data_IF_187120682650
#
_entry.id   IF_187120682650
#
_cell.length_a   1.000
_cell.length_b   1.000
_cell.length_c   1.000
_cell.angle_alpha   90.00
_cell.angle_beta   90.00
_cell.angle_gamma   90.00
#
_symmetry.space_group_name_H-M   'P 1'
#
loop_
_entity.id
_entity.type
_entity.pdbx_description
1 polymer ?
#
# COMPACT_ATOMS: atom_id res chain seq x y z
N UNK A 1 -1.50 41.15 16.70
CA UNK A 1 -2.34 41.10 15.34
C UNK A 1 -1.24 39.81 14.77
N UNK A 2 -1.95 38.46 14.71
CA UNK A 2 -1.16 37.53 13.81
C UNK A 2 -1.87 37.45 12.34
N UNK A 3 -0.89 37.96 11.17
CA UNK A 3 -1.17 37.97 9.96
C UNK A 3 -1.85 36.66 9.64
N UNK A 4 -3.11 36.52 9.16
CA UNK A 4 -3.60 34.86 8.56
C UNK A 4 -2.80 34.55 7.13
N UNK A 5 -1.98 33.89 6.68
CA UNK A 5 -1.03 33.18 5.52
C UNK A 5 -2.46 32.55 4.90
N UNK A 6 -3.07 33.25 4.84
CA UNK A 6 -4.22 32.69 3.69
C UNK A 6 -3.96 33.44 1.79
N UNK A 7 -3.44 32.58 1.04
CA UNK A 7 -3.12 33.22 -0.01
C UNK A 7 -2.38 32.24 -1.02
N UNK A 8 -2.38 31.08 -0.95
CA UNK A 8 -1.90 30.34 -2.46
C UNK A 8 -2.03 28.79 -2.30
N UNK A 9 -3.69 28.31 -1.77
CA UNK A 9 -3.90 27.28 -2.19
C UNK A 9 -5.60 27.11 -3.07
N UNK A 10 -5.70 28.58 -3.10
CA UNK A 10 -7.44 28.76 -3.95
C UNK A 10 -6.99 29.04 -5.70
N UNK A 11 -5.85 29.49 -6.08
CA UNK A 11 -5.18 29.50 -7.10
C UNK A 11 -5.10 28.90 -8.35
N UNK A 12 -5.06 27.48 -7.99
CA UNK A 12 -4.13 26.44 -8.77
C UNK A 12 -5.46 25.83 -9.54
N UNK A 13 -6.87 25.87 -8.87
CA UNK A 13 -7.76 25.05 -9.73
C UNK A 13 -8.34 26.32 -10.40
N UNK A 14 -8.85 25.69 -11.68
CA UNK A 14 -9.52 26.72 -12.33
C UNK A 14 -11.57 26.38 -12.01
N UNK A 15 -12.22 27.75 -12.32
CA UNK A 15 -13.53 27.49 -11.97
C UNK A 15 -14.29 26.32 -13.66
N UNK A 16 -13.61 26.30 -14.62
CA UNK A 16 -14.00 26.05 -15.44
C UNK A 16 -12.90 25.68 -16.16
N UNK A 17 -12.59 24.56 -17.89
CA UNK A 17 -11.86 24.20 -18.88
C UNK A 17 -12.20 24.88 -19.83
N UNK A 18 -12.03 25.36 -20.84
CA UNK A 18 -12.62 25.37 -22.33
C UNK A 18 -11.71 24.67 -23.18
N UNK A 19 -12.50 23.87 -24.59
CA UNK A 19 -11.80 22.76 -25.33
C UNK A 19 -10.60 23.61 -25.92
N UNK A 20 -10.44 24.56 -26.15
CA UNK A 20 -8.91 25.69 -26.38
C UNK A 20 -7.93 25.27 -25.10
N UNK A 21 -8.07 24.97 -24.10
CA UNK A 21 -6.71 24.79 -23.40
C UNK A 21 -6.12 23.46 -23.36
N UNK A 22 -6.66 22.79 -24.08
CA UNK A 22 -6.31 21.23 -24.58
C UNK A 22 -6.27 21.69 -25.87
N UNK A 23 -4.79 21.55 -26.92
CA UNK A 23 -4.46 22.17 -27.92
C UNK A 23 -3.77 20.50 -28.63
N UNK A 24 -3.80 19.52 -27.39
CA UNK A 24 -3.63 18.40 -28.09
C UNK A 24 -5.44 17.44 -27.93
N UNK A 25 -5.86 18.20 -28.51
CA UNK A 25 -7.33 17.55 -28.04
C UNK A 25 -7.90 16.51 -26.70
N UNK A 26 -8.95 16.47 -26.70
CA UNK A 26 -9.12 15.37 -25.47
C UNK A 26 -9.32 14.08 -25.60
N UNK A 27 -8.30 13.34 -25.41
CA UNK A 27 -8.02 12.00 -25.38
C UNK A 27 -8.15 11.26 -24.44
N UNK A 28 -9.35 10.27 -24.77
CA UNK A 28 -9.90 9.18 -23.58
C UNK A 28 -8.11 8.33 -23.35
N UNK A 29 -7.65 8.03 -22.21
CA UNK A 29 -7.37 7.20 -21.69
C UNK A 29 -5.68 7.28 -21.72
N UNK A 30 -5.36 8.85 -22.13
CA UNK A 30 -4.05 9.57 -22.16
C UNK A 30 -3.04 8.86 -20.89
N UNK A 31 -3.49 8.87 -20.01
CA UNK A 31 -2.60 8.48 -18.39
C UNK A 31 -2.46 7.12 -17.94
N UNK A 32 -3.71 6.05 -19.13
CA UNK A 32 -4.29 5.20 -18.54
C UNK A 32 -3.00 3.98 -18.34
N UNK A 33 -1.80 4.23 -19.11
CA UNK A 33 -0.69 3.55 -19.01
C UNK A 33 -0.06 3.82 -17.76
N UNK A 34 0.32 4.92 -17.56
CA UNK A 34 1.08 5.59 -16.15
C UNK A 34 0.42 5.43 -15.24
N UNK A 35 -1.07 5.43 -15.08
CA UNK A 35 -2.02 4.62 -13.86
C UNK A 35 -1.72 3.16 -13.91
N UNK A 36 -1.54 2.33 -14.54
CA UNK A 36 -0.95 1.00 -14.54
C UNK A 36 0.12 0.83 -14.20
N UNK A 37 1.47 1.57 -14.34
CA UNK A 37 2.63 1.09 -14.20
C UNK A 37 2.70 2.22 -12.67
N UNK A 38 2.17 2.75 -12.32
CA UNK A 38 2.10 3.69 -10.90
C UNK A 38 1.52 3.94 -10.12
N UNK A 39 -0.02 3.25 -9.59
CA UNK A 39 -0.88 2.98 -9.32
C UNK A 39 -1.14 3.30 -7.54
N UNK A 40 -1.78 4.03 -6.84
CA UNK A 40 -1.80 3.71 -5.59
C UNK A 40 -3.42 3.03 -5.12
N UNK A 41 -3.71 2.62 -6.15
CA UNK A 41 -4.86 1.98 -6.27
C UNK A 41 -4.97 0.44 -6.97
N UNK A 42 -5.19 -0.31 -5.98
CA UNK A 42 -5.07 -2.08 -5.97
C UNK A 42 -6.41 -2.63 -6.09
N UNK A 43 -6.45 -3.15 -7.51
CA UNK A 43 -8.03 -3.86 -7.52
C UNK A 43 -7.56 -5.15 -6.79
N UNK A 44 -8.58 -5.50 -5.75
CA UNK A 44 -8.57 -6.70 -5.08
C UNK A 44 -9.64 -7.95 -6.19
N UNK A 45 -9.57 -8.77 -5.77
CA UNK A 45 -9.87 -10.20 -6.59
C UNK A 45 -11.50 -9.97 -6.17
N UNK A 46 -12.66 -10.32 -6.83
CA UNK A 46 -14.25 -10.41 -5.94
C UNK A 46 -14.36 -11.11 -4.87
N UNK A 47 -13.60 -12.22 -4.87
CA UNK A 47 -13.65 -12.99 -3.79
C UNK A 47 -13.21 -12.41 -2.19
N UNK A 48 -12.01 -11.87 -2.54
CA UNK A 48 -10.93 -10.95 -1.66
C UNK A 48 -11.77 -10.08 -1.23
N UNK A 49 -12.47 -9.00 -2.26
CA UNK A 49 -13.43 -7.78 -1.61
C UNK A 49 -14.37 -8.14 -1.33
N UNK A 50 -15.28 -9.39 -1.19
CA UNK A 50 -16.58 -10.18 -0.23
C UNK A 50 -15.92 -10.15 1.39
N UNK A 51 -14.34 -10.58 1.07
CA UNK A 51 -14.20 -11.37 2.96
C UNK A 51 -13.60 -10.15 3.40
N UNK A 52 -12.85 -8.76 2.90
CA UNK A 52 -12.56 -7.88 3.44
C UNK A 52 -13.60 -6.17 3.35
N UNK A 53 -14.42 -5.85 3.81
CA UNK A 53 -15.76 -4.54 3.60
C UNK A 53 -14.17 -3.42 3.54
N UNK A 54 -13.24 -2.97 4.03
CA UNK A 54 -12.08 -1.92 3.61
C UNK A 54 -10.99 -1.97 3.82
N UNK A 55 -10.17 -0.79 3.28
CA UNK A 55 -8.63 -0.89 3.46
C UNK A 55 -8.45 -1.22 4.96
N UNK A 56 -8.90 -0.98 5.59
CA UNK A 56 -8.42 -1.24 7.52
C UNK A 56 -8.12 -2.79 7.70
N UNK A 57 -9.25 -3.36 7.44
CA UNK A 57 -9.72 -4.93 7.31
C UNK A 57 -8.30 -5.58 6.55
N UNK A 58 -7.92 -5.32 5.62
CA UNK A 58 -7.25 -5.72 4.69
C UNK A 58 -5.77 -5.58 5.34
N UNK A 59 -5.55 -3.87 5.47
CA UNK A 59 -4.15 -3.72 5.97
C UNK A 59 -3.67 -4.83 7.77
N UNK A 60 -4.68 -4.61 8.18
CA UNK A 60 -4.93 -5.32 9.32
C UNK A 60 -4.56 -6.85 9.24
N UNK A 61 -4.92 -7.49 8.39
CA UNK A 61 -4.56 -9.01 7.94
C UNK A 61 -3.58 -9.04 7.29
N UNK A 62 -2.75 -8.28 6.15
CA UNK A 62 -1.66 -7.85 6.15
C UNK A 62 -0.41 -8.09 6.50
N UNK A 63 -0.73 -7.44 7.87
CA UNK A 63 0.05 -7.08 8.52
C UNK A 63 0.16 -7.61 9.71
N UNK A 64 -0.50 -8.28 10.06
CA UNK A 64 -0.72 -9.87 11.47
C UNK A 64 0.32 -10.90 10.06
N UNK A 65 -0.45 -11.26 9.29
CA UNK A 65 0.72 -12.03 8.16
C UNK A 65 2.17 -11.70 8.74
N UNK A 66 2.70 -10.90 7.70
CA UNK A 66 4.00 -10.37 8.34
C UNK A 66 4.63 -10.48 9.58
N UNK A 67 3.89 -10.07 11.04
CA UNK A 67 4.30 -10.60 12.18
C UNK A 67 4.35 -12.16 12.42
N UNK A 68 3.44 -12.95 11.95
CA UNK A 68 3.68 -13.86 12.51
C UNK A 68 4.97 -14.90 11.31
N UNK A 69 4.82 -14.00 10.36
CA UNK A 69 5.95 -14.43 9.55
C UNK A 69 7.30 -14.22 10.05
N UNK A 70 7.77 -12.90 10.97
CA UNK A 70 8.78 -12.71 11.82
C UNK A 70 9.05 -13.31 12.28
N UNK A 71 8.02 -13.36 13.44
CA UNK A 71 8.38 -14.72 14.67
C UNK A 71 8.82 -16.03 13.81
N UNK A 72 8.04 -16.66 12.97
CA UNK A 72 8.62 -17.37 12.44
C UNK A 72 10.34 -17.48 11.89
N UNK A 73 10.67 -16.95 11.52
CA UNK A 73 11.87 -16.32 10.97
C UNK A 73 13.17 -16.63 11.50
N UNK A 74 12.51 -16.10 13.00
CA UNK A 74 13.55 -15.76 13.81
C UNK A 74 13.72 -16.68 14.84
N UNK A 75 13.05 -18.08 15.19
CA UNK A 75 13.19 -19.31 16.07
C UNK A 75 15.19 -19.68 15.77
N UNK A 76 15.74 -19.57 16.34
CA UNK A 76 16.98 -20.47 16.04
C UNK A 76 16.20 -21.94 16.13
N UNK A 77 16.86 -21.96 14.95
CA UNK A 77 16.63 -23.68 13.90
C UNK A 77 17.34 -24.56 15.34
N UNK A 78 15.99 -25.05 16.23
CA UNK A 78 16.58 -25.79 17.58
C UNK A 78 17.42 -27.09 16.89
N UNK A 79 18.75 -26.89 17.24
CA UNK A 79 19.48 -27.97 17.44
C UNK A 79 19.84 -28.71 18.26
N UNK A 80 19.20 -30.04 17.82
CA UNK A 80 19.07 -31.29 18.59
C UNK A 80 20.13 -31.18 18.96
N UNK A 81 20.79 -30.89 19.67
CA UNK A 81 22.22 -31.46 21.01
C UNK A 81 21.47 -32.59 21.70
N UNK A 82 21.59 -33.75 20.76
CA UNK A 82 21.41 -34.96 21.77
C UNK A 82 22.31 -34.91 22.90
N UNK A 83 21.80 -35.51 24.05
CA UNK A 83 22.36 -35.97 24.97
C UNK A 83 23.35 -36.86 25.36
N UNK A 84 24.89 -36.49 25.25
CA UNK A 84 25.83 -37.05 24.66
C UNK A 84 26.15 -37.90 26.29
N UNK A 85 25.56 -39.25 26.10
CA UNK A 85 25.58 -40.53 27.42
C UNK A 85 26.93 -40.24 27.84
N UNK A 86 27.33 -39.82 28.90
CA UNK A 86 28.39 -39.74 30.31
C UNK A 86 28.52 -41.55 30.26
N UNK A 87 29.56 -42.88 29.59
CA UNK A 87 29.80 -43.52 30.46
C UNK A 87 30.53 -42.92 31.59
N UNK A 88 30.82 -44.23 32.60
CA UNK A 88 31.98 -44.33 33.53
C UNK A 88 32.51 -45.28 33.32
N UNK A 89 34.20 -45.07 33.09
CA UNK A 89 35.24 -46.00 32.78
C UNK A 89 36.37 -45.29 33.27
#
# INVERSE_FOLDING_TARGET
>A
MKKDRKGVKDTLLRAEYKRSDFPGGLVRGKYAKRLRDSSNIVVLRPEVAQAFPNEEAVNSALLSLIEIAQKTTHLPRRSTVSPKKRAPG
#
